data_IF_704579775015
#
_entry.id   IF_704579775015
#
_cell.length_a   1.000
_cell.length_b   1.000
_cell.length_c   1.000
_cell.angle_alpha   90.00
_cell.angle_beta   90.00
_cell.angle_gamma   90.00
#
_symmetry.space_group_name_H-M   'P 1'
#
loop_
_entity.id
_entity.type
_entity.pdbx_description
1 polymer ?
#
# COMPACT_ATOMS: atom_id res chain seq x y z
N UNK A 1 -31.27 -22.38 -23.81
CA UNK A 1 -32.03 -21.18 -23.27
C UNK A 1 -32.30 -21.09 -21.45
N UNK A 2 -31.57 -19.81 -21.42
CA UNK A 2 -31.20 -19.82 -20.08
C UNK A 2 -32.74 -19.58 -19.11
N UNK A 3 -32.71 -20.31 -18.39
CA UNK A 3 -33.93 -20.42 -17.18
C UNK A 3 -33.99 -19.00 -16.21
N UNK A 4 -35.33 -18.84 -16.50
CA UNK A 4 -35.13 -17.68 -15.76
C UNK A 4 -34.35 -17.96 -14.10
N UNK A 5 -34.85 -18.72 -13.82
CA UNK A 5 -34.01 -19.07 -12.70
C UNK A 5 -32.60 -18.76 -12.12
N UNK A 6 -31.98 -18.74 -13.68
CA UNK A 6 -30.05 -18.61 -13.92
C UNK A 6 -30.16 -17.32 -13.90
N UNK A 7 -31.29 -16.28 -14.27
CA UNK A 7 -30.95 -14.96 -15.02
C UNK A 7 -30.65 -13.98 -13.78
N UNK A 8 -30.77 -14.38 -12.45
CA UNK A 8 -30.15 -13.03 -11.42
C UNK A 8 -28.88 -13.75 -10.84
N UNK A 9 -28.46 -15.19 -11.19
CA UNK A 9 -27.24 -15.35 -10.78
C UNK A 9 -26.12 -14.66 -11.88
N UNK A 10 -26.39 -14.87 -13.60
CA UNK A 10 -25.47 -13.75 -14.45
C UNK A 10 -25.88 -12.52 -14.27
N UNK A 11 -27.16 -11.61 -14.06
CA UNK A 11 -26.45 -10.57 -13.34
C UNK A 11 -26.04 -10.00 -11.98
N UNK A 12 -25.72 -10.93 -11.25
CA UNK A 12 -25.17 -11.08 -10.35
C UNK A 12 -23.46 -11.29 -10.42
N UNK A 13 -23.04 -12.14 -11.27
CA UNK A 13 -21.82 -12.38 -11.54
C UNK A 13 -20.95 -10.69 -12.37
N UNK A 14 -22.73 -10.65 -13.59
CA UNK A 14 -21.96 -9.34 -14.49
C UNK A 14 -21.50 -8.05 -13.78
N UNK A 15 -22.51 -7.94 -12.45
CA UNK A 15 -22.11 -6.97 -11.74
C UNK A 15 -20.62 -6.46 -10.75
N UNK A 16 -19.96 -7.87 -10.12
CA UNK A 16 -19.21 -8.28 -9.64
C UNK A 16 -17.78 -8.13 -10.83
N UNK A 17 -18.11 -8.64 -12.01
CA UNK A 17 -17.03 -8.22 -12.89
C UNK A 17 -17.03 -7.07 -13.37
N UNK A 18 -18.14 -6.16 -13.24
CA UNK A 18 -17.84 -4.67 -14.09
C UNK A 18 -17.20 -4.06 -12.56
N UNK A 19 -17.83 -4.62 -11.44
CA UNK A 19 -16.54 -4.03 -10.21
C UNK A 19 -15.16 -4.28 -10.20
N UNK A 20 -14.69 -5.67 -10.35
CA UNK A 20 -13.28 -6.12 -10.49
C UNK A 20 -12.63 -5.87 -11.89
N UNK A 21 -13.13 -5.30 -13.14
CA UNK A 21 -12.79 -4.86 -14.24
C UNK A 21 -12.41 -3.00 -13.82
N UNK A 22 -13.19 -2.62 -13.10
CA UNK A 22 -13.21 -0.88 -12.59
C UNK A 22 -11.83 -0.87 -12.01
N UNK A 23 -11.71 -2.45 -10.63
CA UNK A 23 -10.56 -2.05 -9.69
C UNK A 23 -8.98 -2.50 -10.69
N UNK A 24 -9.25 -3.24 -11.44
CA UNK A 24 -8.17 -3.99 -12.47
C UNK A 24 -7.33 -2.64 -13.12
N UNK A 25 -8.48 -2.05 -13.59
CA UNK A 25 -8.35 -0.38 -14.90
C UNK A 25 -7.72 0.71 -13.49
N UNK A 26 -8.10 0.77 -12.65
CA UNK A 26 -7.68 1.40 -11.36
C UNK A 26 -6.28 1.32 -10.96
N UNK A 27 -5.92 0.12 -10.83
CA UNK A 27 -4.55 -0.44 -9.97
C UNK A 27 -3.52 -0.92 -11.83
N UNK A 28 -3.67 -1.15 -12.07
CA UNK A 28 -3.15 -1.38 -13.62
C UNK A 28 -2.49 0.02 -14.30
N UNK A 29 -3.16 1.10 -14.08
CA UNK A 29 -2.89 2.54 -14.37
C UNK A 29 -1.70 2.77 -14.09
N UNK A 30 -1.22 2.57 -12.72
CA UNK A 30 -0.18 2.44 -11.61
C UNK A 30 1.23 1.63 -11.87
N UNK A 31 0.74 0.25 -12.28
CA UNK A 31 1.95 -0.98 -12.67
C UNK A 31 0.81 -2.21 -13.06
N UNK A 32 0.95 -2.35 -14.11
CA UNK A 32 0.11 -3.64 -14.81
C UNK A 32 0.86 -4.94 -14.69
N UNK A 33 1.90 -4.83 -14.16
CA UNK A 33 2.10 -6.05 -13.24
C UNK A 33 1.04 -6.98 -11.92
N UNK A 34 1.02 -5.89 -11.55
CA UNK A 34 -0.22 -6.07 -9.82
C UNK A 34 -1.61 -6.93 -10.63
N UNK A 35 -1.83 -6.61 -11.50
CA UNK A 35 -3.30 -6.67 -11.77
C UNK A 35 -3.43 -8.19 -12.83
N UNK A 36 -2.23 -9.04 -13.41
CA UNK A 36 -2.13 -9.96 -13.87
C UNK A 36 -3.16 -11.02 -13.18
N UNK A 37 -2.54 -11.50 -11.92
CA UNK A 37 -3.46 -13.00 -10.98
C UNK A 37 -5.09 -11.65 -11.20
N UNK A 38 -5.47 -11.18 -10.92
CA UNK A 38 -6.85 -10.68 -11.54
C UNK A 38 -7.38 -10.73 -12.40
N UNK A 39 -6.78 -10.26 -13.40
CA UNK A 39 -7.35 -10.74 -14.96
C UNK A 39 -7.18 -12.08 -15.47
N UNK A 40 -6.24 -12.74 -14.24
CA UNK A 40 -6.60 -14.44 -14.75
C UNK A 40 -7.67 -15.22 -14.40
N UNK A 41 -8.25 -14.48 -12.69
CA UNK A 41 -9.66 -14.58 -12.43
C UNK A 41 -10.69 -14.32 -13.32
N UNK A 42 -10.26 -13.62 -14.20
CA UNK A 42 -11.70 -13.07 -14.89
C UNK A 42 -11.54 -13.69 -16.08
N UNK A 43 -10.18 -14.41 -16.36
CA UNK A 43 -10.30 -15.01 -17.85
C UNK A 43 -11.05 -16.96 -17.10
N UNK A 44 -11.04 -17.11 -16.15
CA UNK A 44 -11.71 -18.44 -15.39
C UNK A 44 -12.94 -18.35 -15.36
N UNK A 45 -13.72 -16.53 -15.08
CA UNK A 45 -14.67 -16.66 -15.35
C UNK A 45 -15.35 -16.33 -16.31
N UNK A 46 -15.05 -16.24 -17.42
CA UNK A 46 -14.87 -16.34 -18.67
C UNK A 46 -15.39 -17.62 -19.38
N UNK A 47 -14.23 -18.34 -18.89
CA UNK A 47 -14.19 -20.17 -19.22
C UNK A 47 -15.77 -20.68 -18.66
N UNK A 48 -16.19 -20.29 -17.39
CA UNK A 48 -16.85 -21.30 -16.38
C UNK A 48 -18.14 -20.92 -16.98
N UNK A 49 -18.31 -19.59 -17.75
CA UNK A 49 -19.93 -18.64 -17.86
C UNK A 49 -19.92 -19.59 -19.77
N UNK A 50 -18.99 -20.03 -20.38
CA UNK A 50 -18.87 -20.66 -21.27
C UNK A 50 -19.67 -21.78 -21.14
N UNK A 51 -18.95 -22.73 -20.57
CA UNK A 51 -19.51 -23.68 -19.91
C UNK A 51 -21.19 -24.22 -19.47
N UNK A 52 -21.20 -23.03 -18.72
CA UNK A 52 -22.63 -23.07 -18.24
C UNK A 52 -23.89 -22.54 -19.36
N UNK A 53 -23.34 -21.86 -20.54
CA UNK A 53 -24.25 -21.80 -21.44
C UNK A 53 -24.15 -22.30 -21.97
N UNK A 54 -23.32 -23.76 -22.37
CA UNK A 54 -22.96 -24.91 -23.23
C UNK A 54 -23.78 -26.09 -22.47
N UNK A 55 -24.08 -26.24 -21.34
CA UNK A 55 -24.02 -27.41 -20.92
C UNK A 55 -26.06 -27.52 -20.96
N UNK A 56 -25.97 -29.11 -20.60
CA UNK A 56 -27.70 -29.46 -21.05
C UNK A 56 -27.76 -30.09 -19.32
N UNK A 57 -27.12 -30.21 -18.81
CA UNK A 57 -27.56 -30.76 -17.45
C UNK A 57 -27.71 -29.36 -16.48
N UNK A 58 -28.71 -29.16 -15.55
CA UNK A 58 -28.80 -27.75 -14.94
C UNK A 58 -28.10 -28.12 -13.43
N UNK A 59 -27.24 -29.05 -12.89
CA UNK A 59 -26.89 -29.58 -12.17
C UNK A 59 -25.17 -28.92 -12.44
N UNK A 60 -25.15 -29.14 -13.53
CA UNK A 60 -23.37 -28.71 -14.56
C UNK A 60 -23.46 -26.96 -14.63
N UNK A 61 -24.73 -26.40 -15.08
CA UNK A 61 -25.28 -24.93 -14.69
C UNK A 61 -24.61 -24.08 -13.64
N UNK A 62 -25.51 -25.24 -12.92
CA UNK A 62 -25.97 -24.34 -11.56
C UNK A 62 -24.20 -23.97 -10.70
N UNK A 63 -23.51 -25.54 -10.98
CA UNK A 63 -21.94 -25.17 -10.90
C UNK A 63 -20.37 -24.32 -10.88
N UNK A 64 -21.15 -24.33 -12.42
CA UNK A 64 -20.14 -23.64 -13.21
C UNK A 64 -20.43 -22.12 -12.86
N UNK A 65 -21.94 -21.63 -12.87
CA UNK A 65 -22.22 -20.18 -12.32
C UNK A 65 -21.90 -20.00 -11.00
N UNK A 66 -21.53 -21.26 -9.86
CA UNK A 66 -21.47 -20.73 -8.90
C UNK A 66 -19.34 -20.41 -8.87
N UNK A 67 -18.94 -21.51 -9.54
CA UNK A 67 -17.16 -20.83 -9.96
C UNK A 67 -16.93 -19.87 -10.72
N UNK A 68 -17.67 -19.64 -11.27
CA UNK A 68 -17.95 -17.93 -11.83
C UNK A 68 -17.98 -16.90 -10.83
N UNK A 69 -19.21 -16.84 -10.25
CA UNK A 69 -19.38 -16.36 -8.76
C UNK A 69 -18.00 -15.95 -8.18
N UNK A 70 -17.27 -16.72 -7.60
CA UNK A 70 -16.37 -17.59 -6.82
C UNK A 70 -14.82 -16.94 -7.42
N UNK A 71 -14.94 -16.86 -8.55
CA UNK A 71 -13.83 -16.25 -9.29
C UNK A 71 -14.11 -14.62 -9.19
N UNK A 72 -14.98 -14.36 -9.56
CA UNK A 72 -15.24 -12.59 -9.75
C UNK A 72 -15.24 -12.05 -8.62
N UNK A 73 -15.16 -12.78 -6.92
CA UNK A 73 -14.88 -12.34 -6.26
C UNK A 73 -13.57 -12.59 -6.00
N UNK A 74 -12.90 -13.30 -6.12
CA UNK A 74 -11.60 -13.94 -6.01
C UNK A 74 -10.65 -12.47 -6.77
N UNK A 75 -11.45 -12.07 -8.55
CA UNK A 75 -10.31 -11.25 -9.15
C UNK A 75 -10.48 -9.62 -8.35
N UNK A 76 -11.57 -9.46 -7.75
CA UNK A 76 -11.39 -7.95 -6.83
C UNK A 76 -10.69 -8.09 -5.69
N UNK A 77 -10.61 -9.22 -4.74
CA UNK A 77 -9.59 -9.50 -3.74
C UNK A 77 -7.93 -9.46 -4.50
N UNK A 78 -8.08 -10.06 -4.97
CA UNK A 78 -6.90 -10.43 -5.69
C UNK A 78 -6.15 -9.37 -6.35
N UNK A 79 -7.31 -8.29 -6.86
CA UNK A 79 -6.65 -6.73 -7.16
C UNK A 79 -6.43 -5.94 -6.07
N UNK A 80 -7.01 -5.62 -5.39
CA UNK A 80 -7.47 -4.77 -4.44
C UNK A 80 -5.99 -4.76 -3.17
N UNK A 81 -5.90 -6.06 -2.67
CA UNK A 81 -4.74 -6.76 -2.11
C UNK A 81 -3.53 -6.55 -2.81
N UNK A 82 -3.34 -6.80 -3.95
CA UNK A 82 -1.94 -6.29 -4.35
C UNK A 82 -1.99 -4.51 -4.45
N UNK A 83 -2.98 -4.33 -4.76
CA UNK A 83 -2.86 -2.51 -4.22
C UNK A 83 -2.40 -2.39 -3.51
N UNK A 84 -3.01 -2.58 -2.12
CA UNK A 84 -2.83 -2.30 -0.66
C UNK A 84 -1.35 -2.43 -0.61
N UNK A 85 -0.84 -4.00 -0.63
CA UNK A 85 0.41 -4.03 -1.06
C UNK A 85 1.50 -3.22 -1.25
N UNK A 86 1.15 -2.63 -2.77
CA UNK A 86 1.99 -1.83 -3.70
C UNK A 86 1.60 -0.84 -2.85
N UNK A 87 1.18 -0.39 -2.91
CA UNK A 87 0.74 1.42 -2.01
C UNK A 87 1.40 1.62 -0.31
N UNK A 88 1.67 0.75 0.40
CA UNK A 88 1.49 0.61 1.72
C UNK A 88 3.45 0.30 1.20
N UNK A 89 3.65 -0.71 0.29
CA UNK A 89 5.26 -0.77 -0.38
C UNK A 89 5.90 0.94 -0.31
N UNK A 90 5.26 1.42 -1.63
CA UNK A 90 5.78 2.88 -1.62
C UNK A 90 6.35 4.13 -0.84
N UNK A 91 4.68 3.90 0.23
CA UNK A 91 4.93 5.02 1.28
C UNK A 91 6.40 4.12 2.36
N UNK A 92 6.31 3.67 2.53
CA UNK A 92 7.35 2.43 2.92
C UNK A 92 9.04 2.83 2.60
N UNK A 93 8.64 2.86 1.28
CA UNK A 93 10.06 2.98 0.96
C UNK A 93 10.24 4.70 0.92
N UNK A 94 9.17 5.46 1.05
CA UNK A 94 9.60 7.16 0.87
C UNK A 94 10.03 7.19 2.46
N UNK A 95 9.64 6.54 3.03
CA UNK A 95 9.74 6.78 4.92
C UNK A 95 11.01 6.68 4.97
N UNK A 96 11.37 5.14 4.62
CA UNK A 96 11.92 4.39 5.61
C UNK A 96 13.61 4.19 4.67
N UNK A 97 13.44 4.33 3.69
CA UNK A 97 14.80 4.17 2.59
C UNK A 97 14.80 5.29 2.11
N UNK A 98 14.28 6.87 1.67
CA UNK A 98 14.37 7.33 0.91
C UNK A 98 14.73 8.73 2.39
N UNK A 99 13.71 8.98 2.70
CA UNK A 99 14.05 9.83 3.95
C UNK A 99 14.03 9.29 5.76
N UNK A 100 14.98 8.58 5.94
CA UNK A 100 15.00 7.54 7.03
C UNK A 100 15.01 8.65 8.42
N UNK A 101 15.85 10.11 8.37
CA UNK A 101 15.80 10.55 9.60
C UNK A 101 14.78 11.65 9.17
N UNK A 102 14.30 12.12 8.53
CA UNK A 102 13.29 12.86 8.57
C UNK A 102 11.92 13.11 9.44
N UNK A 103 11.73 13.18 10.35
CA UNK A 103 9.92 13.34 11.12
C UNK A 103 9.31 14.17 10.41
N UNK A 104 8.25 13.03 9.62
CA UNK A 104 7.71 13.56 8.98
C UNK A 104 6.18 14.56 9.10
N UNK A 105 6.28 14.17 10.72
CA UNK A 105 4.65 14.51 11.52
C UNK A 105 5.38 15.94 11.52
N UNK A 106 6.47 16.44 11.45
CA UNK A 106 6.55 18.11 11.05
C UNK A 106 6.17 18.88 9.56
N UNK A 107 5.98 17.86 9.09
CA UNK A 107 6.20 18.44 7.51
C UNK A 107 4.76 17.84 6.89
N UNK A 108 4.22 17.00 6.94
CA UNK A 108 2.65 16.69 6.59
C UNK A 108 1.96 16.13 8.12
N UNK A 109 1.23 17.37 7.82
CA UNK A 109 -0.03 17.52 8.93
C UNK A 109 -1.01 16.33 8.95
N UNK A 110 -1.33 15.83 7.80
CA UNK A 110 -2.27 14.18 7.64
C UNK A 110 -1.04 13.37 8.04
N UNK A 111 0.11 13.15 8.59
CA UNK A 111 1.14 12.04 8.47
C UNK A 111 0.62 11.07 9.75
N UNK A 112 -0.53 11.16 10.69
CA UNK A 112 -0.54 10.14 11.59
C UNK A 112 -2.02 9.93 10.92
N UNK A 113 -2.89 10.15 10.07
CA UNK A 113 -3.57 9.44 9.22
C UNK A 113 -3.21 8.43 8.68
N UNK A 114 -2.36 8.97 7.61
CA UNK A 114 -1.28 8.24 6.97
C UNK A 114 -0.92 6.51 7.61
N UNK A 115 -0.11 7.12 8.81
CA UNK A 115 0.37 6.01 9.64
C UNK A 115 -0.93 5.06 9.82
N UNK A 116 -2.00 5.75 10.36
CA UNK A 116 -3.26 4.90 11.02
C UNK A 116 -3.63 3.97 9.67
N UNK A 117 -3.76 4.36 8.72
CA UNK A 117 -4.44 3.80 7.32
C UNK A 117 -3.22 2.46 7.00
N UNK A 118 -2.29 2.81 6.92
CA UNK A 118 -1.17 1.81 6.76
C UNK A 118 -1.79 0.62 7.93
N UNK A 119 -2.03 0.82 8.62
CA UNK A 119 -1.74 -0.22 9.97
C UNK A 119 -3.26 -0.86 9.97
N UNK A 120 -4.21 -0.07 9.64
CA UNK A 120 -5.67 -0.79 9.17
C UNK A 120 -5.66 -1.81 7.91
N UNK A 121 -4.39 -0.66 6.91
CA UNK A 121 -5.13 -1.49 5.66
C UNK A 121 -3.61 -3.14 5.93
N UNK A 122 -2.63 -3.21 6.46
CA UNK A 122 -2.20 -4.30 6.90
C UNK A 122 -3.19 -5.40 7.85
N UNK A 123 -4.03 -4.77 8.65
CA UNK A 123 -4.79 -5.92 9.62
C UNK A 123 -6.18 -6.07 8.57
N UNK A 124 -6.42 -5.34 7.62
CA UNK A 124 -7.39 -6.06 6.66
C UNK A 124 -6.58 -7.32 5.94
N UNK A 125 -5.41 -7.09 5.01
CA UNK A 125 -4.82 -8.05 4.47
C UNK A 125 -4.84 -9.10 5.33
N UNK A 126 -4.41 -9.21 6.81
CA UNK A 126 -3.95 -10.24 7.44
C UNK A 126 -5.11 -11.23 7.46
N UNK A 127 -6.28 -10.48 7.22
CA UNK A 127 -7.69 -11.62 7.15
C UNK A 127 -7.45 -11.74 6.03
N UNK A 128 -7.75 -13.34 5.83
CA UNK A 128 -8.01 -14.13 4.59
C UNK A 128 -9.36 -14.18 3.73
N UNK A 129 -9.88 -13.79 2.58
CA UNK A 129 -11.47 -13.87 2.01
C UNK A 129 -11.84 -14.81 2.67
N UNK A 130 -11.14 -15.88 2.56
CA UNK A 130 -11.54 -17.74 2.85
C UNK A 130 -11.98 -17.43 4.40
N UNK A 131 -11.19 -17.03 5.13
CA UNK A 131 -11.71 -16.64 6.75
C UNK A 131 -13.36 -16.20 6.83
N UNK A 132 -13.94 -15.56 6.32
CA UNK A 132 -15.10 -15.03 6.04
C UNK A 132 -16.35 -15.73 5.28
N UNK A 133 -16.85 -16.06 6.70
CA UNK A 133 -18.08 -17.11 6.81
C UNK A 133 -19.09 -16.90 5.99
N UNK A 134 -19.60 -15.42 5.49
CA UNK A 134 -20.85 -15.28 4.92
C UNK A 134 -20.48 -14.42 3.67
N UNK A 135 -21.48 -14.47 2.90
CA UNK A 135 -21.26 -13.29 1.41
C UNK A 135 -21.49 -11.84 1.91
N UNK A 136 -22.13 -11.42 3.03
CA UNK A 136 -22.47 -10.02 3.27
C UNK A 136 -21.16 -9.47 3.69
N UNK A 137 -20.44 -10.83 4.57
CA UNK A 137 -18.97 -9.96 5.31
C UNK A 137 -18.08 -9.82 3.84
N UNK A 138 -18.03 -10.70 2.59
CA UNK A 138 -17.30 -10.44 1.91
C UNK A 138 -17.41 -9.61 1.01
N UNK A 139 -18.28 -9.01 0.76
CA UNK A 139 -18.99 -7.99 0.29
C UNK A 139 -18.59 -6.70 1.05
N UNK A 140 -18.57 -6.83 2.11
CA UNK A 140 -17.72 -5.67 2.69
C UNK A 140 -16.56 -4.81 2.79
N UNK A 141 -16.27 -7.01 2.73
CA UNK A 141 -14.23 -6.85 2.91
C UNK A 141 -14.10 -6.11 1.36
N UNK A 142 -14.49 -6.31 0.39
CA UNK A 142 -14.13 -6.12 -1.05
C UNK A 142 -14.23 -4.58 -0.98
N UNK A 143 -15.31 -4.09 -0.27
CA UNK A 143 -15.49 -2.33 -0.39
C UNK A 143 -14.44 -1.79 0.25
N UNK A 144 -14.32 -2.27 1.59
CA UNK A 144 -13.09 -2.09 2.25
C UNK A 144 -11.80 -2.03 2.30
N UNK A 145 -11.60 -2.79 1.42
CA UNK A 145 -10.04 -3.05 0.43
C UNK A 145 -9.98 -1.37 -0.78
N UNK A 146 -11.00 -1.94 -1.21
CA UNK A 146 -11.10 -0.24 -2.60
C UNK A 146 -11.30 0.60 -1.82
N UNK A 147 -11.42 0.93 -0.43
CA UNK A 147 -11.16 2.12 0.23
C UNK A 147 -10.01 2.62 0.82
N UNK A 148 -9.25 1.59 1.54
CA UNK A 148 -7.94 1.56 1.81
C UNK A 148 -7.29 2.23 0.45
N UNK A 149 -7.21 1.30 -0.69
CA UNK A 149 -6.84 1.63 -2.11
C UNK A 149 -6.73 2.79 -1.93
N UNK A 150 -7.79 3.20 -2.40
CA UNK A 150 -8.10 4.34 -2.92
C UNK A 150 -7.48 5.75 -1.86
N UNK A 151 -7.69 5.35 -0.33
CA UNK A 151 -6.38 6.63 0.22
C UNK A 151 -5.33 6.47 0.45
N UNK A 152 -4.70 4.71 0.07
CA UNK A 152 -3.01 4.91 0.34
C UNK A 152 -2.71 5.35 -1.11
N UNK A 153 -3.27 5.21 -2.16
CA UNK A 153 -2.79 5.84 -3.34
C UNK A 153 -3.08 7.61 -3.11
N UNK A 154 -3.77 8.58 -2.60
CA UNK A 154 -3.64 9.83 -1.81
C UNK A 154 -2.82 9.58 -1.53
N UNK A 155 -2.69 9.00 -0.54
CA UNK A 155 -1.29 9.59 0.53
C UNK A 155 -0.01 9.09 -0.19
N UNK A 156 0.42 8.56 -0.81
CA UNK A 156 1.13 8.09 -2.14
C UNK A 156 1.31 9.62 -2.82
N UNK A 157 0.41 10.00 -3.57
CA UNK A 157 0.73 10.94 -3.89
C UNK A 157 0.28 12.70 -3.42
N UNK A 158 0.10 12.60 -2.21
CA UNK A 158 0.47 13.53 -1.18
C UNK A 158 1.96 13.55 -0.37
N UNK A 159 2.57 12.79 -0.21
CA UNK A 159 4.51 12.47 0.01
C UNK A 159 5.12 12.84 -0.76
N UNK A 160 4.89 12.22 -2.55
CA UNK A 160 4.99 12.76 -3.81
C UNK A 160 5.22 14.24 -3.63
N UNK A 161 4.34 14.96 -3.26
CA UNK A 161 4.20 16.51 -3.45
C UNK A 161 4.95 17.43 -2.43
N UNK A 162 4.82 16.30 -1.43
CA UNK A 162 6.04 16.95 0.10
C UNK A 162 7.62 16.64 -0.03
N UNK A 163 7.90 16.07 -1.63
CA UNK A 163 9.41 15.69 -1.35
C UNK A 163 10.50 16.85 -1.78
N UNK A 164 10.39 17.85 -2.59
CA UNK A 164 11.32 18.90 -2.15
C UNK A 164 10.82 19.19 -0.95
N UNK A 165 10.09 19.71 -0.22
CA UNK A 165 10.09 19.97 1.68
C UNK A 165 10.56 18.78 2.46
N UNK A 166 10.38 17.63 2.18
CA UNK A 166 11.63 16.51 2.91
C UNK A 166 12.88 16.65 2.20
N UNK A 167 13.77 17.04 1.00
CA UNK A 167 14.28 16.90 0.82
C UNK A 167 14.97 18.29 1.25
N UNK A 168 14.51 19.30 1.82
CA UNK A 168 15.38 20.59 2.07
C UNK A 168 15.46 19.78 3.95
N UNK A 169 14.52 19.21 4.28
CA UNK A 169 14.75 18.96 5.94
C UNK A 169 15.63 17.77 5.81
N UNK A 170 15.93 17.06 4.94
CA UNK A 170 17.44 16.19 4.84
C UNK A 170 18.59 17.34 5.03
N UNK A 171 18.47 18.25 4.07
CA UNK A 171 19.35 18.95 3.62
C UNK A 171 20.56 19.96 4.89
N UNK A 172 18.49 20.64 5.70
CA UNK A 172 18.77 21.17 6.75
C UNK A 172 19.18 20.58 7.75
N UNK A 173 19.04 19.66 8.43
CA UNK A 173 19.02 18.46 9.21
C UNK A 173 21.08 18.12 8.99
N UNK A 174 21.33 17.69 7.84
CA UNK A 174 22.96 17.77 7.44
C UNK A 174 23.76 18.92 7.89
N UNK A 175 23.24 20.11 7.86
CA UNK A 175 24.05 21.35 7.84
C UNK A 175 23.92 21.38 9.27
N UNK A 176 22.96 21.36 10.23
CA UNK A 176 23.30 21.53 11.52
C UNK A 176 23.82 20.59 12.08
N UNK A 177 23.99 18.95 11.59
CA UNK A 177 24.87 17.88 12.29
C UNK A 177 26.06 19.10 11.96
N UNK A 178 26.90 18.80 10.59
CA UNK A 178 28.07 20.05 10.00
C UNK A 178 28.57 20.87 11.12
N UNK A 179 27.23 21.77 11.51
CA UNK A 179 27.42 22.96 12.33
C UNK A 179 28.17 23.00 13.69
N UNK A 180 27.21 21.49 14.19
CA UNK A 180 27.42 21.01 15.47
C UNK A 180 28.80 20.63 15.44
N UNK A 181 29.17 19.43 14.89
CA UNK A 181 30.90 18.65 14.73
C UNK A 181 31.64 19.86 14.77
N UNK A 182 31.32 20.78 13.97
CA UNK A 182 32.74 21.60 13.70
C UNK A 182 32.75 22.59 15.02
N UNK A 183 31.77 22.85 15.97
CA UNK A 183 31.65 23.63 17.22
C UNK A 183 32.22 22.55 18.22
N UNK A 184 32.06 21.35 18.13
CA UNK A 184 32.57 20.29 19.21
C UNK A 184 34.15 20.27 18.52
N UNK A 185 34.42 20.21 17.78
CA UNK A 185 36.06 20.42 17.51
C UNK A 185 36.52 21.80 17.77
N UNK A 186 36.30 22.92 17.83
CA UNK A 186 36.72 24.18 18.03
C UNK A 186 36.94 24.01 19.64
N UNK A 187 35.53 23.42 20.39
CA UNK A 187 35.89 23.35 21.49
C UNK A 187 37.29 22.53 22.46
N UNK A 188 37.17 21.47 21.44
CA UNK A 188 38.27 19.97 21.66
C UNK A 188 39.51 21.22 21.25
N UNK A 189 39.85 21.71 20.20
CA UNK A 189 40.88 22.46 19.91
C UNK A 189 41.19 23.37 21.44
N UNK A 190 40.20 23.69 21.63
CA UNK A 190 40.34 25.03 22.08
C UNK A 190 40.58 24.17 23.89
N UNK A 191 40.26 23.20 24.23
CA UNK A 191 40.66 22.81 25.56
C UNK A 191 42.10 22.04 25.56
N UNK A 192 42.39 21.70 24.52
CA UNK A 192 44.08 20.89 24.33
C UNK A 192 44.86 22.53 24.27
N UNK A 193 44.43 23.51 23.79
CA UNK A 193 45.46 24.73 23.81
C UNK A 193 45.32 25.17 25.20
N UNK A 194 44.13 24.92 25.86
CA UNK A 194 44.49 25.39 27.50
C UNK A 194 45.34 24.72 28.15
N UNK A 195 45.40 23.11 27.77
CA UNK A 195 45.91 21.90 28.69
C UNK A 195 47.07 22.41 28.24
N UNK A 196 47.98 22.52 27.31
CA UNK A 196 49.14 22.78 26.84
C UNK A 196 49.87 24.26 27.30
N UNK A 197 49.47 24.88 27.46
CA UNK A 197 49.79 26.60 27.55
C UNK A 197 49.82 26.53 29.82
N UNK A 198 48.91 25.20 30.14
CA UNK A 198 49.28 25.11 31.96
C UNK A 198 50.38 24.29 31.86
N UNK A 199 50.31 23.22 30.92
CA UNK A 199 51.34 22.58 31.03
C UNK A 199 53.04 23.20 30.75
N UNK A 200 53.32 24.59 30.10
CA UNK A 200 54.00 25.17 29.39
C UNK A 200 54.25 26.21 31.13
N UNK A 201 53.25 26.64 31.67
CA UNK A 201 53.47 27.54 32.55
C UNK A 201 54.05 25.96 33.84
N UNK A 202 53.75 24.94 33.97
CA UNK A 202 54.17 24.72 35.22
C UNK A 202 55.53 23.74 35.05
N UNK A 203 56.39 23.88 33.61
CA UNK A 203 57.44 23.55 33.63
C UNK A 203 58.28 24.85 33.75
N UNK A 204 57.88 25.86 33.67
CA UNK A 204 58.95 26.79 34.00
C UNK A 204 59.00 27.73 34.94
N UNK A 205 57.92 27.12 36.07
CA UNK A 205 58.42 27.33 37.47
C UNK A 205 59.01 26.03 38.62
N UNK A 206 59.72 25.47 37.47
CA UNK A 206 60.37 24.52 38.32
C UNK A 206 62.02 24.10 37.82
#
# INVERSE_FOLDING_TARGET
MISDKHRDRFWKIKELYDTAEADLKNIGRDNQALVVTGINQCRYVGQHLLRAMTATDEKVIDEELDAALRHTQRAIYDTNDSGIQYYVSKIDEIRNEHFPTVDFSQIVDSYGDIVKEIEEAKTLTATTAESLENRENRSQFYQKSREHVEKLQKYYSLLNAYRPDLVRAVQKDNRDKLRTWAGVALALFSLLGLLLTLASCLNFSG
#
